data_IF_493851170141
#
_entry.id   IF_493851170141
#
_cell.length_a   1.000
_cell.length_b   1.000
_cell.length_c   1.000
_cell.angle_alpha   90.00
_cell.angle_beta   90.00
_cell.angle_gamma   90.00
#
_symmetry.space_group_name_H-M   'P 1'
#
loop_
_entity.id
_entity.type
_entity.pdbx_description
1 polymer ?
#
# COMPACT_ATOMS: atom_id res chain seq x y z
N UNK A 1 -6.51 -1.74 8.31
CA UNK A 1 -7.77 -1.52 6.75
C UNK A 1 -7.96 -2.21 5.98
N UNK A 2 -8.75 -2.55 5.40
CA UNK A 2 -9.01 -3.23 3.73
C UNK A 2 -8.83 -2.30 2.50
N UNK A 3 -8.05 -2.44 1.38
CA UNK A 3 -8.46 -1.87 0.11
C UNK A 3 -8.61 -2.94 -1.19
N UNK A 4 -9.16 -2.60 -1.81
CA UNK A 4 -9.17 -2.57 -3.35
C UNK A 4 -9.39 -1.65 -4.51
N UNK A 5 -8.72 -1.74 -5.42
CA UNK A 5 -8.93 -1.38 -6.58
C UNK A 5 -10.25 -2.11 -7.51
N UNK A 6 -11.33 -1.10 -7.68
CA UNK A 6 -12.68 -2.23 -7.90
C UNK A 6 -13.19 -1.25 -9.42
N UNK A 7 -13.81 -1.72 -10.42
CA UNK A 7 -14.54 -1.10 -11.48
C UNK A 7 -15.72 0.10 -10.84
N UNK A 8 -16.42 -0.31 -9.56
CA UNK A 8 -17.30 0.52 -9.14
C UNK A 8 -16.68 1.22 -7.65
N UNK A 9 -17.43 2.26 -7.28
CA UNK A 9 -17.22 3.43 -5.89
C UNK A 9 -17.94 2.30 -4.66
N UNK A 10 -17.23 1.83 -3.50
CA UNK A 10 -17.59 1.17 -2.85
C UNK A 10 -16.45 1.68 -1.48
N UNK A 11 -17.41 1.25 -0.10
CA UNK A 11 -16.72 0.93 1.12
C UNK A 11 -16.77 2.80 1.94
N UNK A 12 -16.13 2.43 2.89
CA UNK A 12 -15.79 3.74 3.55
C UNK A 12 -15.15 4.90 3.22
N UNK A 13 -14.36 4.77 2.18
CA UNK A 13 -13.26 5.77 1.40
C UNK A 13 -13.27 5.06 0.37
N UNK A 14 -13.82 5.96 -1.17
CA UNK A 14 -13.19 6.08 -2.01
C UNK A 14 -12.97 6.84 -3.15
N UNK A 15 -12.07 6.87 -4.03
CA UNK A 15 -11.44 7.89 -4.85
C UNK A 15 -11.49 7.51 -6.23
N UNK A 16 -11.45 8.05 -7.10
CA UNK A 16 -11.27 7.50 -8.63
C UNK A 16 -9.58 7.33 -8.90
N UNK A 17 -9.58 6.12 -9.98
CA UNK A 17 -8.11 5.96 -10.50
C UNK A 17 -7.72 6.25 -11.61
N UNK A 18 -6.41 6.25 -12.00
CA UNK A 18 -6.75 6.30 -13.32
C UNK A 18 -5.16 5.97 -13.88
N UNK A 19 -4.96 5.30 -14.79
CA UNK A 19 -3.18 4.77 -15.19
C UNK A 19 -3.28 5.41 -16.69
N UNK A 20 -1.98 6.58 -16.98
CA UNK A 20 -2.42 7.08 -18.09
C UNK A 20 -3.15 7.97 -18.22
N UNK A 21 -3.52 8.45 -17.78
CA UNK A 21 -4.97 9.28 -17.59
C UNK A 21 -6.25 8.41 -18.21
N UNK A 22 -6.31 7.65 -18.23
CA UNK A 22 -7.63 6.40 -18.41
C UNK A 22 -7.90 6.19 -17.34
N UNK A 23 -9.17 5.86 -17.24
CA UNK A 23 -10.07 5.67 -15.92
C UNK A 23 -9.40 4.41 -15.74
N UNK A 24 -8.97 3.77 -14.33
CA UNK A 24 -8.62 2.39 -14.05
C UNK A 24 -9.97 2.07 -12.77
N UNK A 25 -10.89 2.68 -12.88
CA UNK A 25 -11.62 2.34 -11.76
C UNK A 25 -11.55 3.12 -10.60
N UNK A 26 -11.95 2.56 -9.42
CA UNK A 26 -11.73 3.01 -8.25
C UNK A 26 -11.17 2.50 -6.53
N UNK A 27 -9.97 3.20 -6.42
CA UNK A 27 -9.77 2.83 -4.96
C UNK A 27 -10.48 2.80 -4.15
N UNK A 28 -10.72 1.62 -3.20
CA UNK A 28 -11.95 1.77 -2.61
C UNK A 28 -11.03 1.13 -1.50
N UNK A 29 -11.82 1.55 -0.04
CA UNK A 29 -11.01 1.26 1.50
C UNK A 29 -12.09 1.21 2.67
N UNK A 30 -11.93 0.15 3.15
CA UNK A 30 -12.86 -0.13 4.67
C UNK A 30 -12.15 -0.09 5.59
N UNK A 31 -12.69 0.11 7.06
CA UNK A 31 -12.00 0.04 8.02
C UNK A 31 -12.96 -1.12 8.64
N UNK A 32 -12.16 -1.32 9.32
CA UNK A 32 -12.77 -2.75 10.25
C UNK A 32 -12.46 -3.89 10.17
N UNK A 33 -12.53 -4.86 10.95
CA UNK A 33 -12.02 -6.37 11.17
C UNK A 33 -12.11 -7.51 10.03
N UNK A 34 -13.44 -7.26 9.81
CA UNK A 34 -14.32 -8.23 8.68
C UNK A 34 -13.35 -8.30 7.33
N UNK A 35 -13.36 -8.83 6.50
CA UNK A 35 -13.16 -8.88 4.81
C UNK A 35 -14.38 -8.10 4.18
N UNK A 36 -14.44 -6.57 3.97
CA UNK A 36 -15.63 -6.52 3.08
C UNK A 36 -15.66 -6.52 1.77
N UNK A 37 -14.69 -7.44 0.98
CA UNK A 37 -15.10 -7.85 0.05
C UNK A 37 -14.22 -8.75 -0.79
N UNK A 38 -14.14 -9.62 -1.43
CA UNK A 38 -13.35 -10.78 -2.50
C UNK A 38 -12.12 -10.08 -2.98
N UNK A 39 -12.09 -8.89 -3.27
CA UNK A 39 -10.59 -8.43 -4.14
C UNK A 39 -9.95 -7.57 -2.68
N UNK A 40 -10.66 -7.29 -1.76
CA UNK A 40 -10.08 -6.59 -0.38
C UNK A 40 -8.59 -7.09 -0.01
N UNK A 41 -7.84 -6.63 0.27
CA UNK A 41 -6.51 -6.82 0.47
C UNK A 41 -6.38 -6.00 2.16
N UNK A 42 -5.63 -6.58 2.94
CA UNK A 42 -5.33 -5.80 4.36
C UNK A 42 -4.14 -4.75 3.97
N UNK A 43 -4.31 -3.48 4.58
CA UNK A 43 -3.46 -2.60 4.50
C UNK A 43 -3.35 -1.90 6.01
N UNK A 44 -2.19 -1.36 6.26
CA UNK A 44 -1.91 -0.32 7.50
C UNK A 44 -2.80 0.64 7.20
N UNK A 45 -3.79 0.45 8.30
CA UNK A 45 -4.73 1.93 7.99
C UNK A 45 -4.39 3.08 8.55
N UNK A 46 -3.20 3.01 9.19
CA UNK A 46 -2.42 4.62 9.08
C UNK A 46 -2.21 5.27 7.74
N UNK A 47 -2.65 4.91 6.67
CA UNK A 47 -2.46 5.19 5.26
C UNK A 47 -4.11 5.16 4.78
N UNK A 48 -5.09 4.85 5.64
CA UNK A 48 -6.59 5.49 5.37
C UNK A 48 -7.21 6.91 5.77
N UNK A 49 -7.19 7.95 5.38
CA UNK A 49 -7.30 9.37 5.33
C UNK A 49 -8.47 9.88 4.69
N UNK A 50 -9.89 10.54 5.36
CA UNK A 50 -11.19 10.86 4.67
C UNK A 50 -10.52 12.14 4.10
N UNK A 51 -9.60 12.97 4.17
CA UNK A 51 -9.56 14.25 3.60
C UNK A 51 -8.10 14.08 2.79
N UNK A 52 -7.76 12.80 2.62
CA UNK A 52 -6.24 12.29 1.82
C UNK A 52 -6.22 13.03 0.77
N UNK A 53 -5.48 13.94 0.45
CA UNK A 53 -5.01 14.42 -1.07
C UNK A 53 -4.66 13.62 -1.85
N UNK A 54 -4.59 14.23 -3.39
CA UNK A 54 -4.80 13.27 -4.73
C UNK A 54 -2.85 13.23 -4.60
N UNK A 55 -2.95 11.72 -5.00
CA UNK A 55 -1.84 11.18 -5.33
C UNK A 55 -1.21 10.28 -6.15
N UNK A 56 -0.05 9.82 -6.56
CA UNK A 56 0.31 9.07 -7.60
C UNK A 56 0.68 8.09 -6.31
N UNK A 57 0.44 6.40 -6.93
CA UNK A 57 0.98 5.06 -6.29
C UNK A 57 1.49 4.47 -7.27
N UNK A 58 2.03 3.27 -6.53
CA UNK A 58 2.39 2.32 -7.54
C UNK A 58 1.85 1.41 -6.94
N UNK A 59 1.47 0.40 -7.48
CA UNK A 59 0.28 -0.90 -6.91
C UNK A 59 1.21 -1.99 -7.43
N UNK A 60 1.84 -2.78 -6.37
CA UNK A 60 2.33 -3.86 -7.08
C UNK A 60 0.83 -4.84 -6.31
N UNK A 61 0.24 -5.91 -7.81
CA UNK A 61 -0.55 -7.11 -7.21
C UNK A 61 -0.17 -8.45 -7.44
N UNK A 62 0.37 -9.52 -6.74
CA UNK A 62 0.78 -10.69 -6.80
C UNK A 62 -0.90 -11.51 -6.89
N UNK A 63 -0.54 -12.25 -8.18
CA UNK A 63 -1.36 -13.51 -8.54
C UNK A 63 -1.27 -14.66 -7.25
N UNK A 64 -2.70 -15.47 -6.87
CA UNK A 64 -2.79 -16.06 -5.81
C UNK A 64 -1.72 -16.94 -5.78
N UNK A 65 -1.04 -17.65 -7.20
CA UNK A 65 -0.39 -18.97 -6.94
C UNK A 65 1.36 -18.19 -7.16
N UNK A 66 1.32 -16.71 -7.11
CA UNK A 66 2.85 -16.56 -6.49
C UNK A 66 3.26 -15.99 -5.52
N UNK A 67 1.68 -15.65 -4.57
CA UNK A 67 1.92 -15.05 -3.07
C UNK A 67 3.07 -15.81 -2.39
N UNK A 68 3.99 -14.82 -1.88
CA UNK A 68 5.15 -15.56 -1.14
C UNK A 68 4.64 -15.64 0.34
N UNK A 69 5.26 -15.88 1.88
CA UNK A 69 4.90 -15.39 3.05
C UNK A 69 5.56 -14.05 3.37
N UNK A 70 4.80 -13.74 4.03
CA UNK A 70 4.99 -12.01 4.69
C UNK A 70 6.38 -12.33 5.07
N UNK A 71 7.52 -13.21 5.51
CA UNK A 71 8.56 -13.07 5.99
C UNK A 71 9.31 -13.14 4.71
N UNK A 72 9.31 -13.14 3.65
CA UNK A 72 9.72 -13.13 2.23
C UNK A 72 10.81 -12.36 2.12
N UNK A 73 12.36 -13.00 1.93
CA UNK A 73 13.17 -12.14 2.23
C UNK A 73 13.56 -10.95 1.24
N UNK A 74 12.89 -11.03 -0.01
CA UNK A 74 12.94 -10.19 -1.34
C UNK A 74 11.54 -9.15 -1.23
N UNK A 75 10.41 -9.31 -0.30
CA UNK A 75 9.01 -8.57 -0.28
C UNK A 75 10.05 -7.53 1.25
N UNK A 76 10.90 -8.15 2.03
CA UNK A 76 11.77 -7.63 3.25
C UNK A 76 12.92 -6.58 2.38
N UNK A 77 13.77 -6.84 1.29
CA UNK A 77 14.46 -6.20 0.97
C UNK A 77 14.08 -5.12 0.27
N UNK A 78 12.70 -5.40 -0.15
CA UNK A 78 12.38 -4.47 -1.18
C UNK A 78 11.33 -3.26 -0.15
N UNK A 79 10.84 -3.11 1.01
CA UNK A 79 10.68 -2.66 1.79
C UNK A 79 11.80 -2.07 2.62
N UNK A 80 12.78 -2.70 3.22
CA UNK A 80 13.97 -1.86 3.52
C UNK A 80 14.85 -0.68 2.24
N UNK A 81 14.75 -1.02 1.08
CA UNK A 81 15.07 -0.38 -0.23
C UNK A 81 14.51 1.55 0.28
N UNK A 82 12.76 0.82 0.22
CA UNK A 82 12.22 2.43 0.35
C UNK A 82 12.00 2.93 1.49
N UNK A 83 11.96 2.25 2.44
CA UNK A 83 12.42 2.77 4.25
C UNK A 83 13.84 3.64 4.16
N UNK A 84 14.94 3.04 3.34
CA UNK A 84 16.34 3.55 3.48
C UNK A 84 16.11 4.79 2.41
N UNK A 85 15.79 4.68 1.51
CA UNK A 85 15.79 5.83 0.52
C UNK A 85 15.02 7.24 1.40
N UNK A 86 14.10 6.76 1.78
CA UNK A 86 13.33 8.16 2.57
C UNK A 86 12.63 9.25 1.86
N UNK A 87 12.37 8.46 0.41
CA UNK A 87 11.91 10.12 -0.61
C UNK A 87 10.74 9.31 -1.04
N UNK A 88 9.92 8.72 -0.22
CA UNK A 88 8.26 8.17 -0.51
C UNK A 88 7.77 8.41 0.75
N UNK A 89 6.42 9.23 0.57
CA UNK A 89 5.88 9.73 1.65
C UNK A 89 4.84 8.12 2.80
N UNK A 90 4.65 7.12 1.83
CA UNK A 90 4.30 6.30 2.67
C UNK A 90 4.72 4.72 1.75
N UNK A 91 4.25 3.71 2.62
CA UNK A 91 4.75 2.72 1.79
C UNK A 91 3.75 1.69 3.10
N UNK A 92 2.94 0.30 2.61
CA UNK A 92 1.92 -0.38 2.81
C UNK A 92 2.38 -1.63 2.51
N UNK A 93 2.76 -3.27 2.96
CA UNK A 93 2.44 -4.53 1.99
C UNK A 93 1.18 -4.41 2.87
N UNK A 94 0.91 -5.16 1.30
CA UNK A 94 -1.05 -5.56 0.89
C UNK A 94 -0.90 -7.18 1.53
N UNK A 95 -1.63 -7.54 2.18
CA UNK A 95 -2.09 -9.16 2.75
C UNK A 95 -3.07 -9.35 2.53
N UNK A 96 -3.43 -10.93 1.95
CA UNK A 96 -4.70 -11.62 1.78
C UNK A 96 -5.01 -12.21 2.88
N UNK A 97 -4.31 -13.14 3.13
CA UNK A 97 -4.77 -13.38 5.27
C UNK A 97 -3.07 -13.01 6.30
N UNK A 98 -3.25 -13.87 7.30
CA UNK A 98 -2.11 -13.15 7.97
C UNK A 98 -0.97 -13.46 7.83
N UNK A 99 -0.61 -14.68 6.44
CA UNK A 99 0.71 -15.40 6.41
C UNK A 99 1.28 -14.99 5.24
N UNK A 100 0.38 -14.76 4.12
CA UNK A 100 0.31 -14.47 2.25
C UNK A 100 0.31 -13.10 2.31
N UNK A 101 1.41 -12.84 1.92
CA UNK A 101 1.72 -10.98 1.27
C UNK A 101 0.88 -11.14 -0.42
N UNK A 102 0.35 -10.10 -0.59
CA UNK A 102 -0.81 -9.85 -1.70
C UNK A 102 -0.16 -9.17 -2.24
N UNK A 103 0.64 -8.19 -2.25
CA UNK A 103 1.73 -7.31 -3.13
C UNK A 103 1.82 -5.85 -2.10
N UNK A 104 2.02 -4.89 -2.68
CA UNK A 104 2.21 -3.37 -1.88
C UNK A 104 2.26 -2.44 -2.33
N UNK A 105 1.56 -1.51 -1.90
CA UNK A 105 1.35 0.08 -2.21
C UNK A 105 1.91 0.91 -1.80
N UNK A 106 2.80 1.74 -2.39
CA UNK A 106 3.82 2.97 -2.40
C UNK A 106 3.06 4.05 -3.07
N UNK A 107 2.97 5.02 -2.00
CA UNK A 107 2.63 6.88 -1.93
C UNK A 107 3.25 7.56 -2.14
N UNK A 108 3.36 8.07 -3.48
CA UNK A 108 3.67 9.40 -3.28
C UNK A 108 2.87 10.88 -3.84
N UNK A 109 3.36 11.71 -2.97
CA UNK A 109 2.56 13.40 -3.30
C UNK A 109 2.20 13.80 -4.94
N UNK A 110 1.13 14.08 -5.02
CA UNK A 110 0.86 14.83 -6.25
C UNK A 110 1.94 16.11 -6.49
N UNK A 111 2.28 16.95 -5.07
CA UNK A 111 2.93 18.23 -4.71
C UNK A 111 4.34 18.06 -5.26
N UNK A 112 4.93 16.71 -4.80
CA UNK A 112 6.17 16.76 -4.91
C UNK A 112 7.04 15.53 -5.83
N UNK A 113 6.96 16.28 -6.60
CA UNK A 113 8.04 15.56 -8.18
C UNK A 113 8.84 14.79 -8.00
N UNK A 114 9.82 14.88 -7.15
CA UNK A 114 10.93 14.08 -6.48
C UNK A 114 10.40 12.45 -5.76
N UNK A 115 9.17 12.76 -5.38
CA UNK A 115 8.93 11.53 -4.87
C UNK A 115 8.30 10.72 -6.12
N UNK A 116 7.34 11.30 -6.89
CA UNK A 116 7.01 11.00 -8.35
C UNK A 116 7.91 10.23 -9.37
N UNK A 117 8.82 10.78 -9.31
CA UNK A 117 10.24 10.30 -9.66
C UNK A 117 10.42 8.99 -9.22
N UNK A 118 10.94 9.18 -7.85
CA UNK A 118 11.31 7.58 -7.45
C UNK A 118 10.10 6.46 -7.38
N UNK A 119 8.77 6.82 -7.53
CA UNK A 119 7.80 5.96 -7.36
C UNK A 119 7.78 5.48 -8.72
N UNK A 120 8.76 5.69 -10.10
CA UNK A 120 8.51 4.87 -11.23
C UNK A 120 9.64 3.63 -11.13
N UNK A 121 10.68 3.82 -10.25
CA UNK A 121 11.97 3.13 -9.63
C UNK A 121 11.29 2.33 -8.16
N UNK A 122 10.12 2.07 -7.86
CA UNK A 122 9.71 1.44 -6.85
C UNK A 122 10.46 -0.09 -6.89
N UNK A 123 11.13 -0.26 -5.59
CA UNK A 123 11.42 -1.64 -5.15
C UNK A 123 10.55 -3.34 -5.48
N UNK A 124 9.13 -2.37 -5.15
CA UNK A 124 8.46 -3.64 -5.47
C UNK A 124 8.03 -4.29 -6.22
N UNK A 125 8.36 -3.26 -7.85
CA UNK A 125 7.96 -3.67 -8.79
C UNK A 125 8.97 -4.87 -9.44
N UNK A 126 10.29 -5.02 -8.56
CA UNK A 126 10.89 -6.77 -8.86
C UNK A 126 10.04 -8.10 -8.30
N UNK A 127 8.69 -8.10 -7.49
CA UNK A 127 8.06 -8.77 -7.35
C UNK A 127 6.65 -8.89 -7.74
N UNK A 128 6.44 -7.97 -8.73
CA UNK A 128 5.31 -7.99 -9.67
C UNK A 128 4.93 -6.93 -10.60
N UNK A 129 4.02 -6.78 -11.68
CA UNK A 129 3.98 -5.66 -12.24
C UNK A 129 3.77 -4.45 -11.25
N UNK A 130 3.95 -3.29 -11.43
CA UNK A 130 3.96 -1.92 -10.97
C UNK A 130 3.37 -1.21 -11.45
N UNK A 131 2.09 -1.19 -11.22
CA UNK A 131 0.93 -0.53 -11.91
C UNK A 131 0.86 0.95 -11.21
N UNK A 132 1.10 2.02 -12.16
CA UNK A 132 1.63 3.33 -11.59
C UNK A 132 -0.33 4.26 -11.80
N UNK A 133 -0.73 4.45 -10.59
CA UNK A 133 -2.20 5.33 -11.18
C UNK A 133 -2.15 6.51 -10.30
N UNK A 134 -2.75 7.24 -10.62
CA UNK A 134 -3.30 8.39 -10.24
C UNK A 134 -4.57 8.75 -9.33
N UNK A 135 -4.35 8.77 -8.25
CA UNK A 135 -5.80 8.83 -7.44
C UNK A 135 -6.13 10.09 -6.58
N UNK A 136 -7.48 10.20 -6.90
CA UNK A 136 -8.25 11.14 -6.74
C UNK A 136 -7.95 11.67 -4.94
N UNK A 137 -8.62 13.09 -4.76
CA UNK A 137 -8.64 12.87 -3.44
C UNK A 137 -9.55 11.87 -2.10
N UNK A 138 -9.49 11.50 -0.97
CA UNK A 138 -10.24 10.77 -0.27
C UNK A 138 -10.14 9.50 0.49
N UNK A 139 -8.65 8.85 -0.21
CA UNK A 139 -8.97 7.79 0.56
C UNK A 139 -7.44 7.54 1.17
N UNK A 140 -6.14 8.16 0.41
CA UNK A 140 -5.06 7.88 0.87
C UNK A 140 -4.02 9.28 1.71
N UNK A 141 -3.88 8.93 2.83
CA UNK A 141 -3.13 9.80 3.12
C UNK A 141 -1.70 9.41 3.68
N UNK A 142 -0.91 10.39 4.13
CA UNK A 142 0.31 9.50 4.53
C UNK A 142 0.81 9.88 6.01
N UNK A 143 1.50 8.75 6.30
CA UNK A 143 2.22 8.98 7.74
C UNK A 143 3.97 8.69 7.25
N UNK A 144 4.46 9.60 8.64
CA UNK A 144 5.93 9.49 8.14
C UNK A 144 6.69 7.98 8.19
N UNK A 145 7.42 7.52 7.32
CA UNK A 145 7.94 6.24 7.29
C UNK A 145 8.61 5.85 8.72
N UNK A 146 7.92 5.46 9.38
CA UNK A 146 8.63 5.11 10.89
C UNK A 146 10.01 3.95 10.40
N UNK A 147 11.59 4.35 10.81
CA UNK A 147 12.38 3.69 10.06
C UNK A 147 12.48 2.83 11.81
N UNK A 148 12.36 1.61 11.58
CA UNK A 148 12.84 0.91 12.80
C UNK A 148 12.54 -0.74 12.90
N UNK A 149 13.15 -1.82 13.74
CA UNK A 149 12.16 -3.07 13.94
C UNK A 149 11.20 -3.15 14.45
N UNK A 150 11.04 -2.57 15.39
CA UNK A 150 9.86 -2.12 16.00
C UNK A 150 8.55 -1.97 15.31
N UNK A 151 8.27 -1.75 14.31
CA UNK A 151 7.08 -1.74 13.07
C UNK A 151 6.71 -2.85 12.75
N UNK A 152 7.52 -3.73 12.28
CA UNK A 152 6.68 -5.32 12.57
C UNK A 152 5.92 -6.14 12.57
N UNK A 153 4.39 -5.57 12.59
CA UNK A 153 3.41 -6.66 13.01
C UNK A 153 3.41 -7.70 12.45
N UNK A 154 3.95 -8.86 12.84
CA UNK A 154 3.46 -10.07 12.61
C UNK A 154 1.97 -10.47 12.89
N UNK A 155 1.17 -10.92 11.81
CA UNK A 155 -0.26 -11.42 12.04
C UNK A 155 -0.68 -10.64 13.07
N UNK A 156 -0.88 -9.71 12.85
CA UNK A 156 -2.04 -8.41 13.51
C UNK A 156 -1.27 -7.84 15.43
N UNK A 157 -0.34 -8.32 15.67
CA UNK A 157 0.23 -8.29 17.24
C UNK A 157 1.60 -6.87 16.85
N UNK A 158 1.70 -5.98 17.31
CA UNK A 158 2.81 -5.46 17.69
C UNK A 158 4.18 -6.02 17.99
N UNK A 159 5.57 -6.39 17.76
CA UNK A 159 6.43 -6.79 18.84
C UNK A 159 6.10 -6.11 20.02
N UNK A 160 6.65 -7.08 21.24
CA UNK A 160 6.63 -6.48 22.45
C UNK A 160 7.52 -5.34 22.64
N UNK A 161 7.08 -4.12 23.04
CA UNK A 161 8.40 -2.61 22.85
C UNK A 161 8.72 -3.35 24.34
N UNK A 162 8.14 -3.84 25.28
CA UNK A 162 8.77 -3.54 26.65
C UNK A 162 9.86 -5.10 26.99
N UNK A 163 10.85 -4.92 26.95
CA UNK A 163 11.67 -4.98 27.38
C UNK A 163 13.46 -4.30 27.21
N UNK A 164 13.80 -3.19 27.24
CA UNK A 164 15.34 -3.28 27.54
C UNK A 164 15.27 -1.81 28.14
#
# INVERSE_FOLDING_TARGET
GWIALLPEATGDLQAPAAEDDRGAGWLCAWRGAGRPHPAALRVDERLLTVAGAACRISLVLLPVQARPIADDPAALQARRAVLREGRLSAVSLLTADPVHLAGAITVARADRPEEILALRDDPFGRLGEARQLDIGPGVLGWSALTVGPVVERYAGAPWPSDRW
#
